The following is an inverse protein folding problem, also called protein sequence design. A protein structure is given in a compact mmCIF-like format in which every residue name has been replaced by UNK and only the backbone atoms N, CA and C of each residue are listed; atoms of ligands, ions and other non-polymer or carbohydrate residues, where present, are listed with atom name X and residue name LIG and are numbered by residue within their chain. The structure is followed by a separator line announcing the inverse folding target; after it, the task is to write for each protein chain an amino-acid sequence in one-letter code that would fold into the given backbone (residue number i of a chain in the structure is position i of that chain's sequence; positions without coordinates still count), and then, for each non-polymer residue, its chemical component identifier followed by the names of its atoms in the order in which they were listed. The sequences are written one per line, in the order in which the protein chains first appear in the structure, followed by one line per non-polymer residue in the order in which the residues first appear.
data_IF_122702074491
#
_entry.id   IF_122702074491
#
_cell.length_a   1.000
_cell.length_b   1.000
_cell.length_c   1.000
_cell.angle_alpha   90.00
_cell.angle_beta   90.00
_cell.angle_gamma   90.00
#
_symmetry.space_group_name_H-M   'P 1'
#
loop_
_entity.id
_entity.type
_entity.pdbx_description
1 polymer ?
#
# COMPACT_ATOMS: atom_id res chain seq x y z
N UNK A 1 14.80 -3.31 -48.28
CA UNK A 1 16.02 -4.07 -47.64
C UNK A 1 16.10 -3.22 -46.81
N UNK A 2 15.94 -3.05 -45.49
CA UNK A 2 16.34 -2.87 -44.14
C UNK A 2 15.77 -1.82 -43.17
N UNK A 3 14.76 -2.80 -42.24
CA UNK A 3 14.45 -2.50 -41.08
C UNK A 3 15.61 -2.54 -39.85
N UNK A 4 15.44 -0.94 -40.00
CA UNK A 4 16.54 -0.26 -38.84
C UNK A 4 15.70 -0.96 -37.14
N UNK A 5 16.27 -2.01 -37.01
CA UNK A 5 15.77 -2.19 -35.40
C UNK A 5 16.10 -0.78 -34.71
N UNK A 6 14.83 -0.58 -34.39
CA UNK A 6 14.72 0.47 -33.26
C UNK A 6 14.84 -0.52 -32.08
N UNK A 7 16.27 -0.28 -31.10
CA UNK A 7 16.69 -0.67 -29.72
C UNK A 7 14.67 -0.36 -28.96
N UNK A 8 14.94 -1.79 -28.26
CA UNK A 8 13.74 -2.06 -26.90
C UNK A 8 14.18 -0.83 -26.04
N UNK A 9 13.80 0.48 -26.33
CA UNK A 9 13.45 1.50 -25.22
C UNK A 9 12.98 0.71 -23.77
N UNK A 10 13.95 0.51 -22.85
CA UNK A 10 13.40 0.11 -21.78
C UNK A 10 12.75 1.30 -21.07
N UNK A 11 11.27 1.66 -21.18
CA UNK A 11 10.40 2.81 -20.60
C UNK A 11 10.81 2.87 -19.06
N UNK A 12 11.45 4.02 -18.89
CA UNK A 12 10.97 4.81 -17.66
C UNK A 12 10.12 4.19 -16.54
N UNK A 13 8.43 4.01 -17.31
CA UNK A 13 7.33 3.69 -16.63
C UNK A 13 7.32 2.02 -16.47
N UNK A 14 7.79 1.20 -16.64
CA UNK A 14 8.12 -0.12 -16.69
C UNK A 14 8.98 -0.13 -14.36
N UNK A 15 9.92 0.59 -14.42
CA UNK A 15 10.52 1.11 -13.62
C UNK A 15 9.51 1.06 -12.34
N UNK A 16 8.71 2.53 -12.47
CA UNK A 16 7.85 3.16 -11.51
C UNK A 16 7.14 1.84 -10.97
N UNK A 17 6.16 1.26 -12.22
CA UNK A 17 5.05 0.19 -11.71
C UNK A 17 5.76 -0.81 -11.01
N UNK A 18 7.36 -1.00 -11.19
CA UNK A 18 7.88 -2.50 -11.05
C UNK A 18 7.96 -2.23 -9.02
N UNK A 19 8.33 -0.82 -8.49
CA UNK A 19 8.70 -0.73 -7.83
C UNK A 19 7.29 -0.01 -7.07
N UNK A 20 6.00 0.42 -7.56
CA UNK A 20 4.70 0.35 -6.83
C UNK A 20 4.43 -0.87 -6.11
N UNK A 21 4.47 -1.79 -7.42
CA UNK A 21 4.41 -3.36 -6.84
C UNK A 21 5.16 -4.01 -6.23
N UNK A 22 5.97 -3.69 -5.79
CA UNK A 22 7.39 -4.51 -4.88
C UNK A 22 6.78 -3.71 -3.48
N UNK A 23 6.44 -2.19 -3.36
CA UNK A 23 5.66 -1.62 -2.53
C UNK A 23 4.47 -2.51 -1.73
N UNK A 24 3.38 -2.60 -2.79
CA UNK A 24 2.63 -3.32 -2.50
C UNK A 24 2.71 -4.83 -1.92
N UNK A 25 3.55 -5.41 -2.62
CA UNK A 25 4.41 -6.86 -2.08
C UNK A 25 4.72 -7.06 -0.55
N UNK A 26 5.75 -5.50 -0.21
CA UNK A 26 6.17 -5.41 0.93
C UNK A 26 4.97 -4.97 2.24
N UNK A 27 4.28 -4.51 1.72
CA UNK A 27 3.13 -3.99 2.47
C UNK A 27 2.35 -5.38 2.96
N UNK A 28 1.80 -6.30 2.09
CA UNK A 28 1.50 -7.90 2.03
C UNK A 28 2.50 -8.30 3.43
N UNK A 29 3.69 -8.71 2.73
CA UNK A 29 4.68 -9.39 3.82
C UNK A 29 4.94 -8.28 5.01
N UNK A 30 5.61 -7.70 5.17
CA UNK A 30 5.82 -6.50 6.24
C UNK A 30 4.73 -6.70 7.66
N UNK A 31 3.55 -5.86 7.11
CA UNK A 31 2.18 -5.51 8.03
C UNK A 31 2.15 -6.72 8.87
N UNK A 32 1.94 -7.93 8.42
CA UNK A 32 1.60 -8.92 9.10
C UNK A 32 2.81 -9.43 10.24
N UNK A 33 4.20 -9.46 9.36
CA UNK A 33 5.33 -10.06 10.02
C UNK A 33 5.72 -8.72 11.22
N UNK A 34 5.74 -7.68 11.14
CA UNK A 34 6.24 -6.76 12.08
C UNK A 34 5.82 -6.51 13.42
N UNK A 35 6.57 -7.00 13.99
CA UNK A 35 6.06 -7.32 15.63
C UNK A 35 7.60 -6.54 16.12
N UNK A 36 6.79 -5.63 17.68
CA UNK A 36 7.84 -4.55 18.85
C UNK A 36 7.44 -5.05 19.80
N UNK A 37 8.44 -5.59 20.53
CA UNK A 37 7.84 -6.04 22.06
C UNK A 37 7.69 -4.74 23.20
N UNK A 38 8.22 -3.80 22.58
CA UNK A 38 8.70 -2.45 23.44
C UNK A 38 7.32 -1.65 23.48
N UNK A 39 6.44 -2.18 22.46
CA UNK A 39 4.93 -1.14 22.37
C UNK A 39 4.11 -1.53 23.54
N UNK A 40 2.83 -0.69 23.93
CA UNK A 40 2.27 -0.55 24.92
C UNK A 40 1.32 -1.56 24.60
N UNK A 41 0.84 -1.41 23.57
CA UNK A 41 0.40 -2.67 22.51
C UNK A 41 1.51 -3.45 21.80
N UNK A 42 1.95 -4.37 21.56
CA UNK A 42 2.81 -5.10 21.50
C UNK A 42 2.86 -5.25 19.60
N UNK A 43 1.88 -4.81 18.97
CA UNK A 43 1.56 -5.05 17.77
C UNK A 43 0.89 -4.09 16.88
N UNK A 44 0.11 -3.02 17.25
CA UNK A 44 -0.89 -2.49 16.49
C UNK A 44 0.33 -0.78 16.36
N UNK A 45 0.63 -0.46 16.85
CA UNK A 45 1.39 1.09 16.78
C UNK A 45 2.92 0.48 15.77
N UNK A 46 3.36 -0.09 15.64
CA UNK A 46 4.41 -0.92 14.99
C UNK A 46 3.81 -1.09 13.45
N UNK A 47 2.60 -2.01 13.47
CA UNK A 47 2.04 -2.68 12.09
C UNK A 47 1.52 -1.37 11.35
N UNK A 48 0.95 -0.22 12.37
CA UNK A 48 0.39 1.09 11.72
C UNK A 48 1.30 1.95 11.46
N UNK A 49 1.94 1.94 11.89
CA UNK A 49 3.16 2.76 11.16
C UNK A 49 4.04 2.19 9.82
N UNK A 50 4.36 0.84 9.72
CA UNK A 50 4.81 0.29 8.62
C UNK A 50 3.95 0.10 7.66
N UNK A 51 2.81 -0.05 7.78
CA UNK A 51 1.53 0.29 6.76
C UNK A 51 2.01 1.93 6.41
N UNK A 52 1.96 3.12 6.95
CA UNK A 52 1.98 4.25 7.14
C UNK A 52 2.87 4.42 5.86
N UNK A 53 3.93 4.16 6.65
CA UNK A 53 5.45 4.34 5.60
C UNK A 53 5.68 4.04 4.37
N UNK A 54 5.04 2.56 4.43
CA UNK A 54 4.95 2.13 2.97
C UNK A 54 4.49 2.34 1.86
N UNK A 55 3.00 2.87 2.79
CA UNK A 55 2.03 3.69 1.28
C UNK A 55 2.57 5.15 1.19
N UNK A 56 2.82 5.93 1.78
CA UNK A 56 3.57 7.13 1.74
C UNK A 56 5.28 6.78 0.61
N UNK A 57 5.93 5.66 0.97
CA UNK A 57 6.71 5.57 -0.08
C UNK A 57 5.85 4.68 -1.83
N UNK A 58 4.72 4.35 -1.79
CA UNK A 58 3.96 3.94 -2.85
C UNK A 58 3.56 4.93 -3.46
N UNK A 59 3.01 6.02 -2.50
CA UNK A 59 2.00 7.53 -3.09
C UNK A 59 3.70 7.94 -3.97
N UNK A 60 5.00 7.86 -3.34
CA UNK A 60 5.95 9.03 -3.56
C UNK A 60 5.94 8.13 -5.28
N UNK A 61 6.49 7.02 -5.46
CA UNK A 61 6.59 6.17 -7.07
C UNK A 61 5.17 6.28 -7.62
N UNK A 62 4.30 6.79 -7.26
CA UNK A 62 3.21 7.12 -7.80
C UNK A 62 3.09 8.32 -8.80
N UNK A 63 3.66 9.28 -7.86
CA UNK A 63 3.52 10.78 -8.53
C UNK A 63 5.05 10.97 -8.88
N UNK A 64 6.01 10.31 -8.41
CA UNK A 64 7.03 10.34 -9.57
C UNK A 64 6.76 9.68 -10.65
N UNK A 65 6.10 8.60 -11.64
CA UNK A 65 5.52 8.43 -12.57
C UNK A 65 4.30 8.99 -13.03
N UNK A 66 3.41 9.75 -12.26
CA UNK A 66 2.67 10.69 -13.12
C UNK A 66 3.66 11.91 -13.81
N UNK A 67 4.73 12.37 -12.86
CA UNK A 67 5.38 13.40 -13.16
C UNK A 67 6.24 13.03 -14.84
N UNK A 68 7.16 11.90 -14.59
CA UNK A 68 7.65 11.74 -16.04
C UNK A 68 6.77 11.39 -17.26
N UNK A 69 5.38 10.76 -16.77
CA UNK A 69 4.88 10.62 -17.76
C UNK A 69 4.09 12.07 -18.38
N UNK A 70 3.70 13.07 -18.05
CA UNK A 70 3.10 14.04 -17.84
C UNK A 70 1.72 14.18 -17.94
N UNK A 71 0.94 12.58 -17.92
CA UNK A 71 -0.67 12.47 -18.41
C UNK A 71 -0.61 11.73 -16.30
N UNK A 72 -1.68 12.76 -16.17
CA UNK A 72 -3.16 12.05 -15.11
C UNK A 72 -3.81 11.19 -15.57
N UNK A 73 -3.89 9.79 -15.95
CA UNK A 73 -4.56 8.72 -16.02
C UNK A 73 -5.30 8.06 -14.56
N UNK A 74 -6.28 8.87 -14.20
CA UNK A 74 -7.46 8.54 -13.55
C UNK A 74 -8.01 6.97 -14.01
N UNK A 75 -8.06 5.98 -13.52
CA UNK A 75 -9.01 5.03 -13.73
C UNK A 75 -10.12 5.41 -12.78
N UNK A 76 -11.52 5.59 -13.49
CA UNK A 76 -13.45 5.74 -13.15
C UNK A 76 -13.27 4.68 -12.46
N UNK A 77 -14.03 4.61 -11.38
CA UNK A 77 -14.14 3.39 -10.51
C UNK A 77 -15.47 4.20 -9.73
N UNK A 78 -16.62 3.18 -9.71
CA UNK A 78 -17.82 3.74 -8.81
C UNK A 78 -17.25 3.83 -7.21
N UNK A 79 -16.29 3.11 -6.84
CA UNK A 79 -15.69 3.15 -5.76
C UNK A 79 -15.17 4.56 -5.06
N UNK A 80 -14.61 5.27 -6.48
CA UNK A 80 -13.56 6.76 -6.06
C UNK A 80 -14.56 7.39 -5.27
N UNK A 81 -16.12 7.79 -6.00
CA UNK A 81 -16.95 8.97 -5.25
C UNK A 81 -16.80 9.10 -3.77
N UNK A 82 -17.32 7.50 -3.60
CA UNK A 82 -17.60 7.19 -1.72
C UNK A 82 -15.78 7.57 -1.40
N UNK A 83 -14.66 7.06 -1.98
CA UNK A 83 -13.71 7.12 -0.76
C UNK A 83 -13.04 8.65 -1.09
N UNK A 84 -13.27 9.51 -2.35
CA UNK A 84 -12.96 10.71 -1.91
C UNK A 84 -13.91 11.52 -0.83
N UNK A 85 -15.21 11.38 -0.73
CA UNK A 85 -16.40 11.47 0.06
C UNK A 85 -15.68 11.74 1.70
N UNK A 86 -15.07 10.41 1.96
CA UNK A 86 -14.75 9.93 2.83
C UNK A 86 -13.06 10.84 3.28
N UNK A 87 -12.52 10.86 3.12
CA UNK A 87 -11.06 11.94 2.92
C UNK A 87 -11.83 12.99 2.95
N UNK A 88 -12.62 13.65 2.47
CA UNK A 88 -13.53 14.75 2.66
C UNK A 88 -13.73 14.99 4.56
N UNK A 89 -14.64 14.36 4.24
CA UNK A 89 -15.46 14.16 5.64
C UNK A 89 -14.09 14.02 6.56
N UNK A 90 -13.14 13.38 6.74
CA UNK A 90 -12.37 13.06 7.96
C UNK A 90 -11.42 14.63 8.02
N UNK A 91 -10.77 15.28 6.80
CA UNK A 91 -10.52 16.51 6.69
C UNK A 91 -11.16 17.61 7.18
N UNK A 92 -12.51 17.53 6.69
CA UNK A 92 -13.31 18.60 7.86
C UNK A 92 -13.74 18.36 9.07
N UNK A 93 -13.45 16.94 9.02
CA UNK A 93 -13.74 16.89 10.32
C UNK A 93 -12.88 17.56 11.80
N UNK A 94 -11.60 17.69 11.06
CA UNK A 94 -10.46 18.19 12.09
C UNK A 94 -11.03 19.51 12.00
N UNK A 95 -11.50 20.29 11.19
CA UNK A 95 -12.12 21.95 11.33
C UNK A 95 -12.85 21.63 13.06
N UNK A 96 -13.73 20.67 13.27
CA UNK A 96 -14.79 20.94 13.98
C UNK A 96 -14.38 20.16 15.53
N UNK A 97 -13.09 19.67 15.30
CA UNK A 97 -12.31 18.84 16.25
C UNK A 97 -11.78 19.29 17.69
N UNK A 98 -12.75 18.61 18.64
CA UNK A 98 -12.22 19.72 20.27
C UNK A 98 -11.08 19.59 20.74
N UNK A 99 -10.11 18.52 19.84
CA UNK A 99 -8.93 18.12 20.19
C UNK A 99 -8.03 18.23 19.11
N UNK A 100 -7.65 19.05 18.06
CA UNK A 100 -7.21 19.33 16.65
C UNK A 100 -5.77 19.06 16.96
N UNK A 101 -5.12 18.48 17.86
CA UNK A 101 -3.55 18.16 17.80
C UNK A 101 -3.69 16.60 17.92
N UNK A 102 -4.57 15.66 18.20
CA UNK A 102 -4.88 14.58 18.52
C UNK A 102 -6.01 13.93 17.36
N UNK A 103 -6.30 14.80 16.70
CA UNK A 103 -6.82 14.34 15.45
C UNK A 103 -6.15 14.52 14.39
N UNK A 104 -5.35 15.62 14.22
CA UNK A 104 -4.16 15.71 13.52
C UNK A 104 -3.21 14.43 13.12
N UNK A 105 -2.74 13.47 14.37
CA UNK A 105 -1.87 12.98 14.51
C UNK A 105 -2.55 11.83 14.07
N UNK A 106 -4.07 11.44 14.31
CA UNK A 106 -4.36 10.03 13.70
C UNK A 106 -5.07 10.41 12.39
N UNK A 107 -4.80 11.51 11.73
CA UNK A 107 -5.17 11.89 10.31
C UNK A 107 -4.22 10.70 9.36
N UNK A 108 -3.09 10.64 9.68
CA UNK A 108 -2.14 9.50 8.59
C UNK A 108 -2.53 8.68 8.57
N UNK A 109 -3.07 7.97 9.47
CA UNK A 109 -3.60 6.47 9.80
C UNK A 109 -5.19 6.47 8.96
N UNK A 110 -6.04 7.01 8.77
CA UNK A 110 -7.20 7.28 8.32
C UNK A 110 -6.95 7.76 6.71
N UNK A 111 -5.83 8.34 6.86
CA UNK A 111 -5.85 8.52 5.10
C UNK A 111 -5.39 7.64 4.39
N UNK A 112 -4.35 6.74 4.94
CA UNK A 112 -3.55 5.76 4.40
C UNK A 112 -3.96 4.51 3.82
N UNK A 113 -5.26 4.09 4.08
CA UNK A 113 -5.78 3.01 3.72
C UNK A 113 -6.68 3.57 2.03
N UNK A 114 -7.62 5.08 2.53
CA UNK A 114 -7.95 5.81 1.02
C UNK A 114 -6.71 5.76 0.17
N UNK A 115 -5.69 5.86 0.40
CA UNK A 115 -4.33 6.63 -0.12
C UNK A 115 -4.32 5.09 -1.05
N UNK A 116 -3.83 3.90 -0.42
CA UNK A 116 -3.29 2.81 -0.64
C UNK A 116 -4.29 2.07 -1.58
N UNK A 117 -5.59 2.76 -1.88
CA UNK A 117 -6.63 2.37 -2.51
C UNK A 117 -6.07 2.49 -3.96
N UNK A 118 -5.89 3.98 -3.90
CA UNK A 118 -5.66 5.14 -5.27
C UNK A 118 -4.07 4.16 -6.09
N UNK A 119 -3.34 4.39 -4.56
CA UNK A 119 -1.95 3.61 -5.31
C UNK A 119 -2.13 2.60 -5.95
N UNK A 120 -3.29 1.22 -5.29
CA UNK A 120 -3.61 -0.18 -6.44
C UNK A 120 -4.09 0.58 -7.45
N UNK A 121 -5.29 0.69 -8.11
CA UNK A 121 -6.19 1.36 -8.70
C UNK A 121 -5.60 1.50 -10.16
N UNK A 122 -4.87 2.26 -9.92
CA UNK A 122 -4.44 3.42 -11.01
C UNK A 122 -2.84 2.62 -11.32
N UNK A 123 -2.22 1.78 -10.13
CA UNK A 123 -1.17 0.97 -10.98
C UNK A 123 -1.37 -0.38 -11.29
N UNK A 124 -1.93 -1.20 -10.57
CA UNK A 124 -2.43 -2.28 -11.32
C UNK A 124 -3.48 -2.78 -11.75
N UNK A 125 -2.86 -2.94 -13.56
CA UNK A 125 -3.82 -3.38 -14.41
C UNK A 125 -3.50 -4.99 -14.58
N UNK A 126 -2.55 -5.51 -14.67
CA UNK A 126 -2.09 -6.64 -15.04
C UNK A 126 -2.38 -7.91 -14.84
N UNK A 127 -2.72 -8.74 -15.30
CA UNK A 127 -3.25 -10.16 -14.57
C UNK A 127 -2.30 -10.95 -13.91
N UNK A 128 -0.83 -10.76 -14.43
CA UNK A 128 0.26 -11.19 -13.66
C UNK A 128 0.58 -10.76 -12.77
N UNK A 129 0.12 -9.36 -12.28
CA UNK A 129 1.11 -8.44 -11.52
C UNK A 129 -0.46 -8.52 -9.93
N UNK A 130 -1.69 -8.67 -10.44
CA UNK A 130 -2.54 -9.34 -9.69
C UNK A 130 -2.41 -10.88 -9.10
N UNK A 131 -1.79 -12.05 -9.96
CA UNK A 131 -1.90 -13.08 -9.55
C UNK A 131 -0.71 -13.02 -8.88
N UNK A 132 0.69 -12.40 -8.66
CA UNK A 132 1.98 -12.54 -7.65
C UNK A 132 0.98 -12.05 -6.86
N UNK A 133 0.44 -10.67 -6.67
CA UNK A 133 -0.57 -10.29 -5.26
C UNK A 133 -1.12 -10.92 -4.33
N UNK A 134 -2.31 -11.89 -5.14
CA UNK A 134 -2.74 -12.84 -4.54
C UNK A 134 -1.85 -14.07 -4.37
N UNK A 135 -1.33 -14.33 -4.82
CA UNK A 135 -0.46 -14.82 -5.02
C UNK A 135 0.32 -15.19 -3.31
N UNK A 136 0.74 -13.61 -3.34
CA UNK A 136 1.96 -13.64 -1.95
C UNK A 136 0.72 -13.30 -1.06
N UNK A 137 -0.81 -13.01 -0.91
CA UNK A 137 -1.30 -13.11 0.10
C UNK A 137 -1.39 -14.07 0.74
N UNK A 138 -2.09 -15.30 -0.20
CA UNK A 138 -2.23 -16.55 0.08
C UNK A 138 -1.08 -17.43 0.61
N UNK A 139 0.74 -16.85 0.19
CA UNK A 139 1.26 -17.40 1.09
C UNK A 139 1.69 -16.83 2.13
N UNK A 140 1.73 -15.90 2.08
CA UNK A 140 2.01 -15.14 3.58
C UNK A 140 0.77 -15.60 4.28
N UNK A 141 -0.45 -15.40 4.25
CA UNK A 141 -1.50 -15.94 5.22
C UNK A 141 -1.23 -17.28 5.25
N UNK A 142 -1.16 -18.59 5.10
CA UNK A 142 -1.13 -19.44 5.30
C UNK A 142 0.21 -19.90 6.13
N UNK A 143 1.40 -19.04 5.63
CA UNK A 143 2.60 -18.99 6.44
C UNK A 143 2.56 -18.87 8.09
N UNK A 144 1.27 -17.84 8.01
CA UNK A 144 1.36 -17.02 9.09
C UNK A 144 0.32 -18.10 10.01
N UNK A 145 -0.86 -18.56 8.93
CA UNK A 145 -1.94 -19.63 10.30
C UNK A 145 -0.89 -21.00 10.40
N UNK A 146 -0.30 -21.40 9.71
CA UNK A 146 0.83 -22.68 10.26
C UNK A 146 1.83 -22.26 11.85
N UNK A 147 1.95 -20.96 11.63
CA UNK A 147 2.75 -20.05 12.78
C UNK A 147 1.53 -19.80 13.82
N UNK A 148 0.56 -20.11 13.58
CA UNK A 148 -0.63 -19.96 14.70
C UNK A 148 -1.12 -21.10 15.14
N UNK A 149 -1.28 -22.17 14.49
CA UNK A 149 -1.32 -23.82 14.83
C UNK A 149 -0.27 -24.31 15.76
N UNK A 150 1.14 -23.67 15.44
CA UNK A 150 2.33 -23.81 16.16
C UNK A 150 1.89 -23.11 17.74
N UNK A 151 1.71 -22.23 17.26
CA UNK A 151 2.00 -21.38 18.42
C UNK A 151 0.92 -22.00 19.54
N UNK A 152 -0.39 -22.38 18.96
CA UNK A 152 -1.72 -22.62 19.80
C UNK A 152 -1.04 -23.95 20.54
N UNK A 153 -0.35 -24.58 19.83
CA UNK A 153 0.50 -26.30 20.37
C UNK A 153 1.70 -26.13 21.40
N UNK A 154 1.76 -24.58 21.39
CA UNK A 154 3.02 -24.68 22.69
C UNK A 154 4.17 -24.19 22.23
N UNK A 155 4.45 -24.34 21.08
CA UNK A 155 6.14 -24.11 19.98
C UNK A 155 5.40 -22.76 20.07
N UNK A 156 6.27 -21.77 20.61
CA UNK A 156 6.80 -20.38 20.21
C UNK A 156 8.28 -20.23 20.13
N UNK A 157 8.16 -19.51 18.49
CA UNK A 157 9.98 -18.98 18.97
C UNK A 157 9.99 -17.80 19.26
N UNK A 158 10.64 -17.95 20.16
CA UNK A 158 10.71 -16.68 21.34
C UNK A 158 11.78 -15.72 20.90
#
# INVERSE_FOLDING_TARGET
MSRKKISLSNHPSSFYTKAIEITIIALIVLVPIVFHPRCISVFGPAKEFTFEVLVIIGLMFWVLKIIDREEIRFTPTALNLPIISFIAICTFSLIWSNSFFVSLKELPLFLAGPLFYFVIVNNIRGEKQINRIIGTVVLIGAALGIYGIFQYNGIDFS
#
